data_IF_043322485160
#
_entry.id   IF_043322485160
#
_cell.length_a   1.000
_cell.length_b   1.000
_cell.length_c   1.000
_cell.angle_alpha   90.00
_cell.angle_beta   90.00
_cell.angle_gamma   90.00
#
_symmetry.space_group_name_H-M   'P 1'
#
loop_
_entity.id
_entity.type
_entity.pdbx_description
1 polymer ?
#
# COMPACT_ATOMS: atom_id res chain seq x y z
N UNK A 1 -6.47 -14.67 -39.85
CA UNK A 1 -5.56 -14.25 -39.01
C UNK A 1 -6.36 -13.86 -37.87
N UNK A 2 -5.99 -14.81 -36.41
CA UNK A 2 -6.44 -14.20 -35.24
C UNK A 2 -5.87 -13.39 -34.75
N UNK A 3 -6.26 -11.95 -34.51
CA UNK A 3 -4.96 -11.34 -33.69
C UNK A 3 -5.63 -11.48 -32.28
N UNK A 4 -4.82 -12.65 -31.43
CA UNK A 4 -4.65 -12.68 -30.08
C UNK A 4 -4.51 -11.45 -29.96
N UNK A 5 -5.15 -10.94 -29.47
CA UNK A 5 -5.17 -9.65 -27.90
C UNK A 5 -4.74 -10.16 -26.84
N UNK A 6 -3.22 -9.73 -27.13
CA UNK A 6 -2.87 -10.15 -25.50
C UNK A 6 -3.92 -9.23 -24.04
N UNK A 7 -4.44 -9.72 -23.13
CA UNK A 7 -4.67 -9.33 -22.41
C UNK A 7 -4.00 -7.81 -22.06
N UNK A 8 -5.11 -6.39 -21.64
CA UNK A 8 -4.48 -5.68 -21.34
C UNK A 8 -3.52 -5.92 -19.88
N UNK A 9 -2.34 -5.36 -20.07
CA UNK A 9 -1.79 -5.78 -18.48
C UNK A 9 -2.43 -4.75 -17.19
N UNK A 10 -2.38 -5.73 -16.47
CA UNK A 10 -2.55 -5.52 -14.60
C UNK A 10 -2.56 -3.93 -14.60
N UNK A 11 -3.07 -3.05 -13.77
CA UNK A 11 -2.59 -1.70 -13.19
C UNK A 11 -3.41 -1.71 -12.09
N UNK A 12 -2.62 -1.19 -10.84
CA UNK A 12 -2.90 -1.42 -9.78
C UNK A 12 -2.54 0.35 -9.31
N UNK A 13 -3.79 1.17 -8.75
CA UNK A 13 -4.08 2.84 -8.96
C UNK A 13 -3.85 2.84 -7.65
N UNK A 14 -3.03 3.50 -7.04
CA UNK A 14 -2.56 4.12 -6.03
C UNK A 14 -2.76 5.88 -5.49
N UNK A 15 -2.62 6.19 -4.29
CA UNK A 15 -3.30 7.61 -4.37
C UNK A 15 -2.53 8.10 -3.05
N UNK A 16 -1.96 9.17 -2.97
CA UNK A 16 -1.31 10.40 -1.65
C UNK A 16 -2.44 11.52 -1.41
N UNK A 17 -1.98 11.40 -0.08
CA UNK A 17 -3.25 12.51 0.59
C UNK A 17 -2.44 14.19 0.00
N UNK A 18 -3.62 14.69 -0.59
CA UNK A 18 -3.42 15.89 -0.47
C UNK A 18 -3.70 16.99 0.67
N UNK A 19 -2.83 18.10 0.75
CA UNK A 19 -3.68 19.03 2.06
C UNK A 19 -5.16 19.81 1.79
N UNK A 20 -5.60 19.61 2.50
CA UNK A 20 -6.61 19.94 2.43
C UNK A 20 -7.02 21.52 2.20
N UNK A 21 -8.26 22.25 1.15
CA UNK A 21 -9.17 21.37 0.21
C UNK A 21 -8.90 20.52 -0.61
N UNK A 22 -7.39 19.81 -1.29
CA UNK A 22 -6.35 19.99 -2.87
C UNK A 22 -7.55 18.31 -2.60
N UNK A 23 -7.90 18.08 -4.01
CA UNK A 23 -7.93 16.75 -4.64
C UNK A 23 -6.73 15.89 -4.22
N UNK A 24 -6.43 14.50 -4.07
CA UNK A 24 -5.89 13.77 -3.68
C UNK A 24 -4.75 13.56 -5.19
N UNK A 25 -3.59 12.98 -5.20
CA UNK A 25 -2.93 12.66 -6.77
C UNK A 25 -3.16 11.12 -6.81
N UNK A 26 -3.44 10.75 -7.83
CA UNK A 26 -3.06 9.53 -7.64
C UNK A 26 -2.29 8.73 -9.18
N UNK A 27 -1.88 7.23 -8.79
CA UNK A 27 -0.68 6.91 -10.11
C UNK A 27 -0.72 5.38 -9.96
N UNK A 28 -0.52 5.18 -11.64
CA UNK A 28 -0.92 3.59 -11.88
C UNK A 28 0.27 2.86 -11.26
N UNK A 29 0.79 1.70 -11.26
CA UNK A 29 1.67 0.61 -10.99
C UNK A 29 1.31 -0.50 -12.00
N UNK A 30 2.07 -0.87 -12.93
CA UNK A 30 1.74 -2.00 -13.60
C UNK A 30 2.40 -3.67 -13.29
N UNK A 31 1.41 -4.33 -13.29
CA UNK A 31 1.77 -5.84 -12.83
C UNK A 31 1.59 -6.43 -11.75
N UNK A 32 1.94 -7.12 -11.46
CA UNK A 32 2.23 -8.18 -9.76
C UNK A 32 3.81 -7.68 -9.09
N UNK A 33 3.82 -6.41 -8.84
CA UNK A 33 5.07 -5.93 -7.97
C UNK A 33 5.19 -6.03 -6.69
N UNK A 34 6.50 -6.30 -6.34
CA UNK A 34 6.38 -6.20 -4.96
C UNK A 34 7.01 -4.87 -4.40
N UNK A 35 6.34 -4.23 -3.32
CA UNK A 35 5.95 -2.91 -3.00
C UNK A 35 6.65 -2.55 -1.85
N UNK A 36 7.89 -2.28 -1.12
CA UNK A 36 8.46 -1.27 0.06
C UNK A 36 7.00 -0.80 0.51
N UNK A 37 6.11 -1.32 1.63
CA UNK A 37 5.36 -0.60 2.35
C UNK A 37 5.96 0.75 3.70
N UNK A 38 6.56 -0.18 3.97
CA UNK A 38 7.13 0.67 5.60
C UNK A 38 8.46 -0.05 5.86
N UNK A 39 9.53 0.68 6.28
CA UNK A 39 10.88 0.16 6.11
C UNK A 39 11.23 0.86 7.72
N UNK A 40 11.54 0.93 8.56
CA UNK A 40 11.88 1.42 9.79
C UNK A 40 13.25 0.93 10.49
N UNK A 41 14.57 1.24 10.10
CA UNK A 41 15.68 1.24 10.32
C UNK A 41 15.79 0.68 12.10
N UNK A 42 16.01 2.04 12.96
CA UNK A 42 15.60 1.61 14.02
C UNK A 42 14.91 0.75 14.86
N UNK A 43 14.09 0.10 13.99
CA UNK A 43 13.61 -1.15 15.12
C UNK A 43 13.66 -1.82 13.72
N UNK A 44 14.62 -2.35 12.85
CA UNK A 44 14.90 -3.16 12.30
C UNK A 44 13.51 -4.21 11.25
N UNK A 45 12.50 -3.44 11.07
CA UNK A 45 11.17 -3.48 11.15
C UNK A 45 11.19 -3.27 8.98
N UNK A 46 10.53 -4.27 8.76
CA UNK A 46 10.41 -4.19 7.15
C UNK A 46 8.61 -4.51 7.21
N UNK A 47 8.03 -3.84 6.36
CA UNK A 47 6.68 -4.09 6.04
C UNK A 47 6.59 -4.26 4.56
N UNK A 48 6.34 -5.48 3.37
CA UNK A 48 6.68 -5.60 2.22
C UNK A 48 5.14 -5.96 1.82
N UNK A 49 4.74 -5.44 0.19
CA UNK A 49 3.08 -6.44 -0.05
C UNK A 49 2.82 -6.53 -1.26
N UNK A 50 2.70 -7.58 -1.85
CA UNK A 50 2.47 -7.72 -3.24
C UNK A 50 1.66 -7.85 -3.66
N UNK A 51 1.63 -7.28 -4.56
CA UNK A 51 -0.11 -6.94 -5.63
C UNK A 51 -0.31 -7.79 -6.40
N UNK A 52 -1.70 -7.83 -6.44
CA UNK A 52 -2.76 -8.91 -6.56
C UNK A 52 -2.73 -8.70 -8.39
N UNK A 53 -3.58 -9.95 -9.05
CA UNK A 53 -3.83 -9.89 -10.27
C UNK A 53 -4.74 -9.57 -11.15
N UNK A 54 -5.63 -8.46 -10.23
CA UNK A 54 -7.15 -7.74 -10.15
C UNK A 54 -6.32 -6.56 -10.01
N UNK A 55 -6.86 -5.96 -12.10
CA UNK A 55 -7.17 -4.31 -12.27
C UNK A 55 -7.46 -3.68 -11.21
N UNK A 56 -6.73 -2.74 -10.46
CA UNK A 56 -7.44 -1.44 -9.02
C UNK A 56 -7.27 -2.56 -8.03
N UNK A 57 -7.03 -3.90 -8.27
CA UNK A 57 -7.45 -4.92 -6.64
C UNK A 57 -6.25 -3.84 -5.53
N UNK A 58 -5.56 -4.99 -4.75
CA UNK A 58 -5.07 -4.88 -3.61
C UNK A 58 -3.92 -5.44 -3.58
N UNK A 59 -3.43 -6.25 -2.40
CA UNK A 59 -2.54 -6.85 -1.42
C UNK A 59 -2.97 -8.44 -1.90
N UNK A 60 -2.27 -9.19 -2.41
CA UNK A 60 -2.42 -10.65 -2.15
C UNK A 60 -1.82 -11.48 -1.06
N UNK A 61 -0.87 -10.43 -1.21
CA UNK A 61 0.42 -11.18 0.49
C UNK A 61 0.78 -9.46 1.23
N UNK A 62 1.37 -9.79 2.28
CA UNK A 62 1.80 -8.60 2.86
C UNK A 62 2.65 -9.27 4.20
N UNK A 63 4.13 -8.97 4.39
CA UNK A 63 4.90 -9.24 5.11
C UNK A 63 5.29 -8.71 5.73
N UNK A 64 5.20 -8.30 7.27
CA UNK A 64 5.59 -7.66 7.81
C UNK A 64 7.00 -9.08 8.80
N UNK A 65 8.36 -8.08 8.63
CA UNK A 65 9.57 -8.68 9.18
C UNK A 65 10.01 -7.89 10.43
N UNK A 66 10.66 -8.51 11.90
CA UNK A 66 10.50 -7.84 13.11
C UNK A 66 12.36 -8.35 13.58
N UNK A 67 13.02 -7.58 13.11
CA UNK A 67 14.70 -8.10 13.83
C UNK A 67 14.67 -9.36 12.49
N UNK A 68 15.65 -10.20 12.80
CA UNK A 68 16.09 -10.90 12.27
C UNK A 68 15.64 -12.63 12.13
N UNK A 69 14.75 -12.42 12.84
CA UNK A 69 14.14 -13.74 13.59
C UNK A 69 12.69 -13.73 13.59
N UNK A 70 12.09 -13.19 13.35
CA UNK A 70 10.44 -12.73 13.18
C UNK A 70 9.80 -12.64 11.89
N UNK A 71 9.03 -13.32 11.37
CA UNK A 71 8.37 -13.01 10.35
C UNK A 71 7.19 -13.04 9.90
N UNK A 72 5.94 -12.12 10.01
CA UNK A 72 4.48 -12.51 9.54
C UNK A 72 4.19 -12.38 8.14
N UNK A 73 3.31 -13.20 7.92
CA UNK A 73 2.94 -13.67 6.30
C UNK A 73 1.28 -13.36 6.71
N UNK A 74 1.02 -12.54 5.82
CA UNK A 74 -0.54 -12.49 5.72
C UNK A 74 -1.19 -12.22 4.10
N UNK A 75 -2.23 -13.27 4.11
CA UNK A 75 -2.83 -13.25 2.64
C UNK A 75 -4.43 -13.35 3.38
N UNK A 76 -5.12 -13.80 1.84
CA UNK A 76 -6.38 -13.61 2.13
C UNK A 76 -7.01 -15.22 2.78
N UNK A 77 -6.43 -16.15 3.15
CA UNK A 77 -6.49 -17.06 3.90
C UNK A 77 -6.20 -17.32 5.20
N UNK A 78 -5.25 -16.67 5.46
CA UNK A 78 -5.00 -16.78 6.92
C UNK A 78 -3.30 -15.91 7.00
N UNK A 79 -2.96 -16.03 8.54
CA UNK A 79 -1.84 -15.73 8.74
C UNK A 79 -0.82 -16.50 9.05
N UNK A 80 0.42 -16.40 8.58
CA UNK A 80 1.82 -17.59 8.74
C UNK A 80 2.49 -16.40 9.83
N UNK A 81 3.01 -16.90 10.84
CA UNK A 81 3.95 -16.51 11.78
C UNK A 81 5.47 -17.41 12.01
N UNK A 82 6.35 -17.11 11.73
CA UNK A 82 7.84 -17.68 11.86
C UNK A 82 8.86 -17.13 12.79
N UNK A 83 9.15 -17.41 13.78
CA UNK A 83 9.92 -17.19 14.53
C UNK A 83 11.27 -17.90 15.24
N UNK A 84 12.11 -17.73 14.73
CA UNK A 84 13.35 -18.61 14.36
C UNK A 84 13.11 -19.36 12.88
N UNK A 85 13.29 -20.54 13.95
CA UNK A 85 12.51 -22.18 12.68
C UNK A 85 11.36 -22.31 13.17
N UNK A 86 10.48 -22.19 14.47
CA UNK A 86 9.28 -22.61 14.40
C UNK A 86 8.18 -21.76 13.66
N UNK A 87 7.54 -22.19 12.52
CA UNK A 87 6.47 -21.94 11.57
C UNK A 87 5.24 -22.57 11.97
N UNK A 88 4.24 -21.51 12.34
CA UNK A 88 3.24 -22.07 12.17
C UNK A 88 2.06 -20.95 11.39
N UNK A 89 1.11 -21.42 11.04
CA UNK A 89 -0.33 -21.25 10.04
C UNK A 89 -2.06 -20.98 11.29
N UNK A 90 -1.99 -19.45 11.01
CA UNK A 90 -3.46 -19.30 11.73
C UNK A 90 -4.11 -19.41 10.72
N UNK A 91 -5.67 -19.71 11.14
CA UNK A 91 -6.98 -19.44 9.64
C UNK A 91 -7.88 -18.97 10.73
N UNK A 92 -7.89 -19.35 11.74
CA UNK A 92 -8.93 -18.94 13.16
C UNK A 92 -9.03 -17.47 13.38
N UNK A 93 -9.81 -16.95 14.56
CA UNK A 93 -10.03 -15.22 14.68
C UNK A 93 -8.96 -15.44 16.10
N UNK A 94 -8.57 -16.30 16.64
CA UNK A 94 -7.76 -16.73 18.17
C UNK A 94 -6.33 -15.66 17.67
N UNK A 95 -6.27 -14.63 19.17
CA UNK A 95 -5.32 -13.78 19.05
C UNK A 95 -4.16 -14.13 19.18
N UNK A 96 -3.28 -13.76 18.18
CA UNK A 96 -1.59 -14.76 18.18
C UNK A 96 -0.91 -13.69 18.88
N UNK A 97 -0.14 -14.12 19.51
CA UNK A 97 1.17 -13.91 19.87
C UNK A 97 2.79 -13.96 19.87
N UNK A 98 3.80 -13.34 19.31
CA UNK A 98 4.69 -13.64 18.94
C UNK A 98 5.61 -12.56 18.70
N UNK A 99 6.85 -13.32 19.93
CA UNK A 99 8.12 -12.06 20.12
C UNK A 99 7.61 -10.73 20.46
N UNK A 100 7.55 -9.49 19.78
CA UNK A 100 7.32 -8.08 20.54
C UNK A 100 5.60 -7.99 19.52
N UNK A 101 5.24 -8.72 18.90
CA UNK A 101 4.26 -8.53 17.77
C UNK A 101 2.71 -9.44 18.83
N UNK A 102 2.07 -8.49 18.45
CA UNK A 102 0.01 -9.14 18.57
C UNK A 102 -0.72 -8.69 17.42
N UNK A 103 -1.36 -9.67 17.07
CA UNK A 103 -2.41 -10.05 15.80
C UNK A 103 -3.55 -10.22 16.26
N UNK A 104 -4.45 -9.33 15.78
CA UNK A 104 -6.11 -9.93 16.10
C UNK A 104 -6.72 -9.87 15.28
N UNK A 105 -7.01 -10.96 14.35
CA UNK A 105 -7.56 -10.75 13.06
C UNK A 105 -9.59 -11.19 13.11
N UNK A 106 -10.23 -10.06 12.31
CA UNK A 106 -11.77 -10.49 12.04
C UNK A 106 -11.90 -10.96 10.82
N UNK A 107 -13.32 -10.81 10.63
CA UNK A 107 -13.73 -11.07 9.57
C UNK A 107 -13.10 -10.29 8.44
N UNK A 108 -12.89 -9.00 8.37
CA UNK A 108 -12.92 -7.62 7.70
C UNK A 108 -11.70 -7.17 7.90
N UNK A 109 -10.74 -7.37 8.78
CA UNK A 109 -9.05 -6.91 9.04
C UNK A 109 -8.68 -7.30 10.40
N UNK A 110 -7.17 -6.86 9.76
CA UNK A 110 -5.99 -7.78 10.90
C UNK A 110 -5.56 -6.69 11.60
N UNK A 111 -5.58 -6.39 12.63
CA UNK A 111 -4.90 -5.69 13.32
C UNK A 111 -3.68 -6.45 14.03
N UNK A 112 -2.42 -5.70 13.75
CA UNK A 112 -0.65 -5.92 14.12
C UNK A 112 -0.25 -4.51 14.93
N UNK A 113 0.18 -5.18 15.88
CA UNK A 113 0.76 -3.99 16.98
C UNK A 113 2.33 -4.96 16.67
N UNK A 114 3.49 -4.15 16.62
CA UNK A 114 4.51 -4.32 16.55
C UNK A 114 5.59 -3.78 16.96
N UNK A 115 6.54 -3.27 17.62
CA UNK A 115 7.24 -2.50 18.64
C UNK A 115 6.23 -1.78 18.80
N UNK A 116 6.40 -0.33 17.90
CA UNK A 116 6.01 0.94 18.31
C UNK A 116 4.62 0.92 17.09
N UNK A 117 4.46 0.21 16.12
CA UNK A 117 3.58 0.79 15.18
C UNK A 117 2.49 -0.14 15.35
N UNK A 118 1.37 0.61 14.95
CA UNK A 118 -0.33 -0.19 14.71
C UNK A 118 -0.42 -0.13 13.45
N UNK A 119 -0.34 -1.68 12.66
CA UNK A 119 -1.08 -1.84 11.27
C UNK A 119 -2.11 -2.62 11.17
N UNK A 120 -2.98 -1.83 10.63
CA UNK A 120 -4.44 -2.71 10.35
C UNK A 120 -4.49 -3.18 8.55
N UNK A 121 -4.64 -4.17 8.33
CA UNK A 121 -4.75 -4.70 7.45
C UNK A 121 -6.54 -5.10 6.79
N UNK A 122 -6.97 -4.34 6.19
CA UNK A 122 -8.50 -4.16 5.47
C UNK A 122 -8.60 -5.64 4.77
N UNK A 123 -9.69 -6.64 4.93
CA UNK A 123 -9.93 -7.56 4.35
C UNK A 123 -10.82 -6.95 3.35
N UNK A 124 -10.82 -6.48 2.18
CA UNK A 124 -11.99 -6.46 0.93
C UNK A 124 -12.04 -7.38 -0.01
N UNK A 125 -13.44 -7.28 -0.51
CA UNK A 125 -14.15 -8.04 -1.83
C UNK A 125 -13.99 -7.28 -2.89
N UNK A 126 -13.30 -7.72 -3.88
CA UNK A 126 -13.34 -7.26 -5.03
C UNK A 126 -14.10 -8.21 -6.42
N UNK A 127 -15.06 -8.22 -7.70
CA UNK A 127 -14.90 -9.15 -8.14
C UNK A 127 -14.97 -10.78 -7.63
N UNK A 128 -15.21 -10.75 -6.99
CA UNK A 128 -15.55 -11.86 -6.18
C UNK A 128 -13.38 -12.41 -5.23
N UNK A 129 -13.05 -11.78 -5.81
CA UNK A 129 -11.71 -11.54 -4.73
C UNK A 129 -11.52 -11.24 -3.63
N UNK A 130 -10.79 -11.52 -2.92
CA UNK A 130 -10.21 -10.80 -1.56
C UNK A 130 -9.13 -10.08 -1.69
N UNK A 131 -8.68 -9.30 -0.75
CA UNK A 131 -8.05 -8.27 -1.40
C UNK A 131 -7.40 -7.54 0.21
N UNK A 132 -5.97 -7.57 0.33
CA UNK A 132 -5.65 -6.98 1.43
C UNK A 132 -5.32 -5.55 1.44
N UNK A 133 -5.49 -4.90 1.90
CA UNK A 133 -4.85 -3.22 1.83
C UNK A 133 -4.80 -2.27 3.16
N UNK A 134 -3.22 -2.48 3.50
CA UNK A 134 -2.75 -1.90 4.50
C UNK A 134 -2.61 -0.49 5.26
N UNK A 135 -3.04 -0.67 6.12
CA UNK A 135 -3.41 0.99 6.94
C UNK A 135 -2.36 1.25 8.08
N UNK A 136 -1.55 2.37 8.55
CA UNK A 136 -1.03 2.51 9.44
C UNK A 136 -1.81 3.60 10.46
N UNK A 137 -1.82 2.98 11.53
CA UNK A 137 -3.00 3.72 12.92
C UNK A 137 -2.06 4.26 13.71
N UNK A 138 -1.16 3.92 13.61
CA UNK A 138 0.38 4.51 14.88
C UNK A 138 1.27 4.42 14.37
N UNK A 139 2.51 5.25 14.75
CA UNK A 139 4.05 5.32 14.08
C UNK A 139 4.33 6.11 15.41
N UNK A 140 5.78 5.65 15.58
CA UNK A 140 6.46 6.63 16.20
C UNK A 140 6.63 8.08 15.58
N UNK A 141 7.22 8.59 16.49
CA UNK A 141 7.71 10.03 15.70
C UNK A 141 9.02 10.55 15.19
N UNK A 142 9.66 9.75 15.07
CA UNK A 142 11.06 9.61 14.69
C UNK A 142 10.71 9.70 12.72
N UNK A 143 11.34 10.49 12.38
CA UNK A 143 11.64 10.88 11.08
C UNK A 143 12.56 9.66 9.98
N UNK A 144 13.26 9.03 10.65
CA UNK A 144 14.07 8.22 9.87
C UNK A 144 13.27 6.83 8.97
N UNK A 145 11.81 6.88 8.51
CA UNK A 145 11.01 5.73 8.28
C UNK A 145 10.94 6.10 6.15
N UNK A 146 10.69 5.06 6.11
CA UNK A 146 10.84 5.02 4.04
C UNK A 146 9.78 3.83 3.75
N UNK A 147 8.70 4.22 2.65
CA UNK A 147 8.39 3.73 2.02
C UNK A 147 6.60 4.07 2.21
N UNK A 148 5.89 3.29 0.79
CA UNK A 148 4.63 3.86 0.80
C UNK A 148 3.32 4.65 1.65
N UNK A 149 3.81 3.78 3.09
CA UNK A 149 2.83 4.05 4.10
C UNK A 149 3.01 5.39 4.87
N UNK A 150 3.98 5.95 4.68
CA UNK A 150 4.46 7.16 5.81
C UNK A 150 4.99 8.17 4.68
N UNK A 151 4.36 8.00 3.62
CA UNK A 151 4.42 9.08 2.42
C UNK A 151 3.98 10.29 2.91
N UNK A 152 4.45 11.56 3.39
CA UNK A 152 3.29 12.63 3.96
C UNK A 152 2.59 13.32 2.66
N UNK A 153 1.68 14.01 3.28
CA UNK A 153 0.71 14.82 2.01
C UNK A 153 1.81 15.52 1.06
N UNK A 154 1.27 15.54 -0.09
CA UNK A 154 1.50 16.18 -1.14
C UNK A 154 0.97 17.94 -1.58
N UNK A 155 1.38 19.00 -1.43
CA UNK A 155 1.14 20.13 -1.53
C UNK A 155 1.53 20.38 -2.90
N UNK A 156 0.69 20.94 -3.72
CA UNK A 156 0.05 21.45 -5.31
C UNK A 156 -0.56 22.91 -5.05
N UNK A 157 -0.08 22.95 -6.23
CA UNK A 157 -0.81 24.09 -7.05
C UNK A 157 -1.28 23.87 -8.50
N UNK A 158 -2.49 24.71 -8.75
CA UNK A 158 -3.24 24.61 -10.33
C UNK A 158 -2.29 25.76 -10.88
N UNK A 159 -1.66 25.29 -11.60
CA UNK A 159 -0.77 26.69 -12.71
C UNK A 159 -1.88 26.63 -13.60
N UNK A 160 -2.63 25.20 -14.51
CA UNK A 160 -3.32 25.83 -15.53
C UNK A 160 -4.45 24.90 -15.62
N UNK A 161 -5.26 25.63 -15.95
CA UNK A 161 -6.87 24.40 -16.06
C UNK A 161 -7.01 25.03 -17.75
N UNK A 162 -6.43 25.16 -18.82
CA UNK A 162 -6.81 24.83 -19.75
C UNK A 162 -5.19 24.95 -20.52
N UNK A 163 -5.17 24.71 -21.88
CA UNK A 163 -6.45 23.55 -22.09
C UNK A 163 -6.08 22.29 -21.93
N UNK A 164 -5.13 21.99 -20.95
CA UNK A 164 -4.60 20.96 -20.41
C UNK A 164 -4.43 21.27 -18.71
N UNK A 165 -4.61 20.32 -17.95
CA UNK A 165 -4.64 20.83 -16.51
C UNK A 165 -3.36 20.49 -15.92
N UNK A 166 -2.24 21.17 -15.07
CA UNK A 166 -1.06 21.13 -14.76
C UNK A 166 -1.57 21.83 -13.63
N UNK A 167 -0.72 21.14 -12.66
CA UNK A 167 -0.40 21.23 -11.61
C UNK A 167 1.61 21.15 -10.94
N UNK A 168 1.48 22.27 -10.20
CA UNK A 168 3.15 22.68 -9.28
C UNK A 168 2.90 21.84 -8.37
N UNK A 169 3.89 20.75 -8.06
CA UNK A 169 4.38 19.97 -7.07
C UNK A 169 6.03 20.31 -6.73
N UNK A 170 5.76 20.66 -5.68
CA UNK A 170 7.27 21.22 -5.49
C UNK A 170 7.64 22.41 -6.73
N UNK A 171 8.88 22.44 -7.23
CA UNK A 171 9.07 23.29 -8.27
C UNK A 171 8.88 22.49 -9.19
N UNK A 172 8.56 21.61 -10.14
CA UNK A 172 8.10 20.93 -11.16
C UNK A 172 6.71 20.91 -11.81
N UNK A 173 6.43 21.61 -12.57
CA UNK A 173 5.08 21.71 -13.37
C UNK A 173 4.78 20.09 -13.70
N UNK A 174 3.72 19.91 -13.85
CA UNK A 174 3.05 17.84 -14.21
C UNK A 174 1.44 18.59 -14.47
N UNK A 175 1.79 17.63 -15.80
CA UNK A 175 0.43 17.48 -16.62
C UNK A 175 -0.18 16.59 -16.10
N UNK A 176 -1.72 16.72 -15.84
CA UNK A 176 -2.60 15.76 -14.61
C UNK A 176 -3.84 15.70 -15.55
N UNK A 177 -4.64 14.76 -15.56
CA UNK A 177 -5.97 14.21 -15.89
C UNK A 177 -6.82 13.85 -14.59
N UNK A 178 -8.34 14.43 -15.25
CA UNK A 178 -9.17 13.93 -14.13
C UNK A 178 -9.17 12.33 -14.40
N UNK A 179 -9.09 11.97 -12.91
CA UNK A 179 -9.52 10.10 -12.73
C UNK A 179 -9.83 10.14 -11.43
N UNK A 180 -10.22 8.91 -11.25
CA UNK A 180 -11.06 8.73 -9.67
C UNK A 180 -9.98 7.43 -9.73
N UNK A 181 -10.63 6.99 -8.04
CA UNK A 181 -10.07 5.74 -7.34
C UNK A 181 -10.54 5.45 -5.89
N UNK A 182 -10.29 4.65 -4.95
CA UNK A 182 -11.09 3.88 -4.75
C UNK A 182 -9.77 4.06 -3.14
N UNK A 183 -10.27 4.44 -1.74
CA UNK A 183 -9.16 4.45 -0.83
C UNK A 183 -10.01 3.20 0.04
N UNK A 184 -9.94 2.39 -0.06
CA UNK A 184 -9.40 0.52 1.07
C UNK A 184 -8.84 0.78 2.40
N UNK A 185 -8.22 2.30 2.31
CA UNK A 185 -7.89 2.60 4.15
C UNK A 185 -8.77 2.45 4.82
N UNK A 186 -10.20 2.29 4.56
CA UNK A 186 -11.02 1.98 6.29
C UNK A 186 -11.98 0.63 5.72
N UNK A 187 -12.72 0.33 6.82
CA UNK A 187 -13.62 -0.65 6.97
C UNK A 187 -14.62 -1.07 5.61
N UNK A 188 -14.94 0.52 5.34
CA UNK A 188 -15.58 0.22 3.86
C UNK A 188 -14.97 1.34 2.50
N UNK A 189 -14.71 0.95 1.44
CA UNK A 189 -14.05 1.41 0.25
C UNK A 189 -14.97 3.04 0.19
N UNK A 190 -14.12 3.50 0.05
CA UNK A 190 -14.22 5.08 -0.46
C UNK A 190 -13.89 5.74 -1.59
N UNK A 191 -15.00 5.97 -2.80
CA UNK A 191 -14.66 6.61 -4.46
C UNK A 191 -14.43 7.94 -4.02
N UNK A 192 -13.59 8.50 -4.45
CA UNK A 192 -13.23 9.71 -4.65
C UNK A 192 -12.54 10.07 -6.28
N UNK A 193 -12.23 11.70 -6.17
CA UNK A 193 -11.45 12.17 -7.97
C UNK A 193 -10.50 12.64 -7.57
N UNK A 194 -9.36 12.02 -7.87
CA UNK A 194 -7.97 12.57 -8.41
C UNK A 194 -7.29 12.81 -9.50
N UNK A 195 -6.47 13.93 -9.08
CA UNK A 195 -5.64 14.22 -10.53
C UNK A 195 -4.22 13.43 -10.48
N UNK A 196 -4.26 12.64 -11.44
CA UNK A 196 -3.94 11.58 -12.18
C UNK A 196 -2.72 11.69 -12.97
N UNK A 197 -1.49 11.54 -12.40
CA UNK A 197 0.02 11.32 -13.05
C UNK A 197 0.69 10.13 -13.54
N UNK A 198 2.31 10.04 -14.36
CA UNK A 198 3.15 8.63 -13.96
C UNK A 198 3.55 9.02 -12.29
N UNK A 199 4.04 7.80 -11.52
CA UNK A 199 4.18 7.65 -10.43
C UNK A 199 5.50 8.29 -10.08
N UNK A 200 6.34 8.41 -11.11
CA UNK A 200 7.60 9.47 -11.08
C UNK A 200 7.37 10.84 -10.62
N UNK A 201 6.34 11.48 -11.34
CA UNK A 201 5.76 12.92 -10.77
C UNK A 201 5.24 13.04 -10.06
N UNK A 202 4.52 12.41 -9.07
CA UNK A 202 3.92 11.99 -8.12
C UNK A 202 4.76 11.85 -6.98
N UNK A 203 5.49 10.98 -6.65
CA UNK A 203 6.09 10.62 -5.50
C UNK A 203 7.69 11.49 -5.73
N UNK A 204 7.70 11.49 -4.25
CA UNK A 204 8.79 12.27 -3.83
C UNK A 204 10.07 11.80 -4.11
N UNK A 205 10.40 10.44 -4.60
CA UNK A 205 11.35 9.66 -5.63
C UNK A 205 10.99 8.95 -6.57
N UNK A 206 11.96 8.18 -7.28
CA UNK A 206 11.57 7.31 -8.36
C UNK A 206 10.42 6.16 -8.03
N UNK A 207 9.67 5.50 -8.58
CA UNK A 207 8.83 4.61 -8.22
C UNK A 207 9.55 3.27 -7.78
N UNK A 208 10.92 2.66 -8.32
CA UNK A 208 12.06 2.05 -8.42
C UNK A 208 12.37 2.14 -7.09
N UNK A 209 12.07 3.20 -6.17
CA UNK A 209 13.27 2.60 -4.91
C UNK A 209 12.01 2.33 -3.87
N UNK A 210 10.86 2.26 -4.38
CA UNK A 210 9.60 1.81 -3.59
C UNK A 210 9.97 0.28 -3.95
N UNK A 211 10.53 -0.62 -5.22
CA UNK A 211 9.97 -1.91 -5.53
C UNK A 211 11.14 -2.64 -4.74
N UNK A 212 10.94 -3.34 -4.64
CA UNK A 212 11.59 -4.81 -4.03
C UNK A 212 11.99 -5.67 -4.67
N UNK A 213 12.76 -6.73 -4.40
CA UNK A 213 13.04 -8.42 -5.11
C UNK A 213 12.18 -9.62 -4.22
N UNK A 214 12.03 -9.67 -3.16
CA UNK A 214 11.75 -10.07 -2.30
C UNK A 214 10.65 -9.64 -0.98
N UNK A 215 9.47 -10.68 -0.40
CA UNK A 215 8.98 -10.09 0.58
C UNK A 215 9.33 -10.57 1.95
#
# INVERSE_FOLDING_TARGET
QQVSLSPAPVTHRLWLKSDFPSRPLCFDISGTVLLKLLHHPSRELYINGELDSVTNGGFKKIVIRVGSDQRIEVDAEGITVQQGQNVSRHVGLDPIRSGSATIIRTEKEIDIEAEDIRLIIYIHQKDGEHLLWPALRQIPSESNMDGLLVLKSVAYEISQLTPLIKVKINESEVEVTSATTTDYSLGSPRFMECFHASADHILPKPLSDFLVKQL
#
